data_IF_919191826656
#
_entry.id   IF_919191826656
#
_cell.length_a   1.000
_cell.length_b   1.000
_cell.length_c   1.000
_cell.angle_alpha   90.00
_cell.angle_beta   90.00
_cell.angle_gamma   90.00
#
_symmetry.space_group_name_H-M   'P 1'
#
loop_
_entity.id
_entity.type
_entity.pdbx_description
1 polymer ?
#
# COMPACT_ATOMS: atom_id res chain seq x y z
N UNK A 1 -20.29 45.51 14.84
CA UNK A 1 -18.93 44.33 15.07
C UNK A 1 -19.71 43.28 15.24
N UNK A 2 -19.20 42.53 13.71
CA UNK A 2 -20.06 40.96 13.76
C UNK A 2 -18.59 40.13 13.97
N UNK A 3 -19.12 39.44 15.27
CA UNK A 3 -18.18 38.00 15.67
C UNK A 3 -18.74 37.20 14.33
N UNK A 4 -17.47 36.68 13.52
CA UNK A 4 -17.45 36.00 12.39
C UNK A 4 -17.45 34.78 13.12
N UNK A 5 -18.14 33.65 12.75
CA UNK A 5 -18.41 32.28 13.54
C UNK A 5 -17.02 31.71 13.39
N UNK A 6 -16.80 30.87 14.30
CA UNK A 6 -15.30 29.67 14.02
C UNK A 6 -15.54 29.01 13.30
N UNK A 7 -15.05 28.76 12.23
CA UNK A 7 -14.52 28.09 11.48
C UNK A 7 -14.25 26.59 11.57
N UNK A 8 -14.59 25.57 11.22
CA UNK A 8 -14.48 24.26 12.36
C UNK A 8 -13.26 23.71 11.45
N UNK A 9 -12.08 23.89 12.20
CA UNK A 9 -11.16 23.04 12.12
C UNK A 9 -10.43 22.04 13.55
N UNK A 10 -10.03 21.09 13.31
CA UNK A 10 -9.22 20.25 11.98
C UNK A 10 -8.96 18.86 12.38
N UNK A 11 -10.32 18.33 12.66
CA UNK A 11 -10.39 17.10 13.62
C UNK A 11 -10.26 16.06 12.28
N UNK A 12 -11.13 16.68 11.42
CA UNK A 12 -11.03 15.67 10.03
C UNK A 12 -9.24 15.28 9.40
N UNK A 13 -8.11 16.12 9.58
CA UNK A 13 -7.15 16.09 8.84
C UNK A 13 -6.57 15.11 10.45
N UNK A 14 -6.60 14.72 11.61
CA UNK A 14 -6.09 14.45 12.82
C UNK A 14 -6.45 13.25 12.04
N UNK A 15 -8.12 12.93 11.97
CA UNK A 15 -8.60 11.57 12.15
C UNK A 15 -8.03 10.67 10.31
N UNK A 16 -7.80 11.47 9.45
CA UNK A 16 -7.57 10.94 8.20
C UNK A 16 -5.84 10.54 8.34
N UNK A 17 -4.79 11.67 8.87
CA UNK A 17 -3.78 11.06 9.67
C UNK A 17 -3.37 10.27 10.41
N UNK A 18 -4.56 9.87 11.28
CA UNK A 18 -4.44 8.34 12.00
C UNK A 18 -4.57 7.29 10.95
N UNK A 19 -5.66 7.67 9.91
CA UNK A 19 -5.80 6.34 9.10
C UNK A 19 -4.96 5.38 8.13
N UNK A 20 -4.11 7.18 7.31
CA UNK A 20 -3.21 7.05 7.06
C UNK A 20 -1.89 5.90 7.85
N UNK A 21 -1.58 6.69 8.97
CA UNK A 21 -0.18 5.84 9.48
C UNK A 21 -1.00 4.53 9.98
N UNK A 22 -2.11 3.91 10.39
CA UNK A 22 -2.84 2.29 10.89
C UNK A 22 -2.75 1.71 9.59
N UNK A 23 -3.18 2.58 8.05
CA UNK A 23 -2.87 1.62 6.94
C UNK A 23 -0.97 1.15 6.60
N UNK A 24 -0.34 2.32 6.85
CA UNK A 24 0.88 1.86 6.62
C UNK A 24 1.56 0.92 7.85
N UNK A 25 1.42 0.72 8.80
CA UNK A 25 1.37 -0.36 10.05
C UNK A 25 1.37 -1.13 9.90
N UNK A 26 -0.15 -1.42 9.11
CA UNK A 26 -1.18 -2.82 8.93
C UNK A 26 -0.50 -3.28 7.66
N UNK A 27 0.35 -2.61 6.37
CA UNK A 27 0.32 -3.14 5.18
C UNK A 27 2.07 -3.88 5.91
N UNK A 28 2.45 -2.83 6.41
CA UNK A 28 4.23 -3.10 7.04
C UNK A 28 4.07 -4.78 7.76
N UNK A 29 3.12 -4.78 8.75
CA UNK A 29 2.69 -6.09 9.01
C UNK A 29 2.56 -7.00 8.20
N UNK A 30 1.86 -6.61 7.68
CA UNK A 30 1.82 -8.30 6.35
C UNK A 30 2.70 -8.46 5.61
N UNK A 31 3.68 -7.08 5.28
CA UNK A 31 4.69 -7.64 4.57
C UNK A 31 5.65 -8.05 5.64
N UNK A 32 6.00 -7.85 6.46
CA UNK A 32 6.86 -9.07 7.32
C UNK A 32 6.53 -9.77 7.72
N UNK A 33 4.79 -10.61 8.21
CA UNK A 33 4.39 -11.91 7.71
C UNK A 33 4.70 -12.72 6.32
N UNK A 34 4.55 -11.92 5.37
CA UNK A 34 5.21 -12.52 3.89
C UNK A 34 6.48 -13.12 4.21
N UNK A 35 7.27 -12.23 4.58
CA UNK A 35 8.94 -12.67 4.79
C UNK A 35 9.05 -13.30 5.71
N UNK A 36 8.27 -13.08 7.03
CA UNK A 36 9.20 -14.22 7.88
C UNK A 36 8.39 -15.38 8.29
N UNK A 37 6.83 -15.81 7.46
CA UNK A 37 6.36 -17.02 7.51
C UNK A 37 7.26 -18.19 7.21
N UNK A 38 8.30 -18.34 6.46
CA UNK A 38 9.23 -19.36 6.30
C UNK A 38 10.00 -20.19 7.71
N UNK A 39 10.00 -18.73 8.57
CA UNK A 39 10.96 -19.29 9.71
C UNK A 39 10.19 -19.71 10.98
N UNK A 40 9.18 -18.87 11.29
CA UNK A 40 8.08 -18.44 12.00
C UNK A 40 7.22 -19.67 12.24
N UNK A 41 7.45 -20.78 11.36
CA UNK A 41 6.81 -22.18 11.07
C UNK A 41 5.38 -22.61 11.23
N UNK A 42 4.65 -21.21 10.42
CA UNK A 42 3.28 -21.53 10.55
C UNK A 42 2.44 -21.66 9.22
N UNK A 43 1.41 -22.03 9.30
CA UNK A 43 0.91 -22.87 7.74
C UNK A 43 1.52 -21.93 6.57
N UNK A 44 2.05 -22.21 5.75
CA UNK A 44 2.49 -21.71 3.83
C UNK A 44 1.72 -20.72 3.55
N UNK A 45 2.16 -19.22 3.37
CA UNK A 45 1.15 -18.19 2.66
C UNK A 45 0.72 -19.20 1.47
N UNK A 46 -0.78 -19.47 1.19
CA UNK A 46 -1.21 -19.90 -0.18
C UNK A 46 -1.35 -19.00 -0.81
N UNK A 47 -1.16 -18.87 -2.21
CA UNK A 47 -2.22 -18.12 -3.35
C UNK A 47 -3.25 -16.96 -2.79
N UNK A 48 -4.20 -17.31 -2.63
CA UNK A 48 -5.45 -17.33 -2.40
C UNK A 48 -4.86 -16.18 -1.57
N UNK A 49 -4.46 -15.96 -0.24
CA UNK A 49 -4.43 -15.01 0.84
C UNK A 49 -3.73 -14.30 0.37
N UNK A 50 -2.21 -14.11 -0.46
CA UNK A 50 -1.67 -13.03 -1.31
C UNK A 50 -2.96 -12.59 -2.11
N UNK A 51 -3.44 -12.96 -2.89
CA UNK A 51 -3.95 -12.08 -3.75
C UNK A 51 -5.09 -11.08 -3.05
N UNK A 52 -6.18 -12.09 -1.73
CA UNK A 52 -6.78 -10.94 -1.06
C UNK A 52 -6.17 -10.02 0.09
N UNK A 53 -4.62 -10.39 0.36
CA UNK A 53 -3.76 -9.28 0.70
C UNK A 53 -3.81 -8.30 -0.03
N UNK A 54 -3.24 -8.42 -1.53
CA UNK A 54 -3.15 -7.42 -2.14
C UNK A 54 -4.62 -6.40 -2.59
N UNK A 55 -5.64 -7.39 -2.73
CA UNK A 55 -6.77 -6.19 -2.62
C UNK A 55 -7.06 -5.18 -1.69
N UNK A 56 -6.91 -5.68 -0.91
CA UNK A 56 -6.83 -5.36 0.47
C UNK A 56 -5.96 -3.63 0.54
N UNK A 57 -5.08 -3.86 0.63
CA UNK A 57 -4.20 -2.93 0.31
C UNK A 57 -3.94 -2.00 -1.25
N UNK A 58 -4.49 -2.63 -1.53
CA UNK A 58 -5.34 -1.45 -3.10
C UNK A 58 -6.40 -0.84 -2.96
N UNK A 59 -7.75 -1.30 -2.05
CA UNK A 59 -8.64 -0.51 -1.32
C UNK A 59 -8.15 0.43 -0.75
N UNK A 60 -7.17 0.02 0.18
CA UNK A 60 -6.84 1.27 1.00
C UNK A 60 -6.06 2.37 0.23
N UNK A 61 -5.18 2.04 -1.06
CA UNK A 61 -4.75 2.86 -1.82
C UNK A 61 -5.61 4.06 -2.10
N UNK A 62 -7.03 2.91 -2.89
CA UNK A 62 -8.13 3.92 -2.91
C UNK A 62 -8.85 5.11 -1.89
N UNK A 63 -8.71 4.34 -1.26
CA UNK A 63 -9.57 5.03 0.37
C UNK A 63 -8.37 6.24 0.62
N UNK A 64 -7.45 6.28 0.71
CA UNK A 64 -6.01 7.33 1.02
C UNK A 64 -6.32 8.26 -0.12
N UNK A 65 -6.50 7.88 -1.43
CA UNK A 65 -7.02 8.77 -2.40
C UNK A 65 -7.90 9.76 -2.32
N UNK A 66 -8.72 8.98 -1.40
CA UNK A 66 -10.19 9.80 -1.28
C UNK A 66 -9.97 11.03 -0.45
N UNK A 67 -9.58 10.27 0.75
CA UNK A 67 -9.37 10.80 2.24
C UNK A 67 -8.06 12.52 1.61
N UNK A 68 -7.46 12.22 0.91
CA UNK A 68 -6.30 12.91 0.29
C UNK A 68 -6.97 13.96 -0.50
N UNK A 69 -8.04 13.95 -0.97
CA UNK A 69 -8.96 14.64 -2.37
C UNK A 69 -8.70 14.13 -3.44
N UNK A 70 -8.56 13.23 -3.53
CA UNK A 70 -8.25 13.09 -4.99
C UNK A 70 -8.94 11.60 -5.45
N UNK A 71 -10.35 11.39 -5.41
CA UNK A 71 -11.12 10.58 -5.44
C UNK A 71 -11.16 9.74 -6.60
N UNK A 72 -11.26 10.81 -8.11
CA UNK A 72 -11.12 10.27 -9.60
C UNK A 72 -9.72 9.94 -10.26
N UNK A 73 -8.65 9.56 -9.38
CA UNK A 73 -6.98 9.33 -9.95
C UNK A 73 -6.99 7.73 -9.69
N UNK A 74 -6.55 7.32 -10.76
CA UNK A 74 -6.14 5.88 -11.21
C UNK A 74 -4.92 5.60 -10.30
N UNK A 75 -5.27 5.21 -9.07
CA UNK A 75 -3.98 4.99 -8.75
C UNK A 75 -3.46 3.76 -8.74
N UNK A 76 -4.43 2.57 -9.00
CA UNK A 76 -4.33 1.26 -9.10
C UNK A 76 -3.32 1.37 -10.42
N UNK A 77 -3.95 2.15 -11.55
CA UNK A 77 -3.06 1.79 -12.67
C UNK A 77 -1.57 2.33 -13.18
N UNK A 78 -1.55 3.51 -11.41
CA UNK A 78 -0.29 4.15 -11.36
C UNK A 78 0.63 2.77 -10.74
N UNK A 79 0.31 2.63 -9.66
CA UNK A 79 0.88 1.85 -9.02
C UNK A 79 1.80 0.35 -9.59
N UNK A 80 0.61 -0.12 -10.66
CA UNK A 80 1.32 -0.74 -11.45
C UNK A 80 1.84 -0.59 -12.35
N UNK A 81 2.17 0.13 -13.12
CA UNK A 81 3.38 0.81 -13.92
C UNK A 81 4.23 1.22 -13.07
N UNK A 82 4.33 1.89 -11.84
CA UNK A 82 5.73 1.84 -11.23
C UNK A 82 6.26 0.88 -10.75
N UNK A 83 5.21 -0.29 -10.63
CA UNK A 83 5.89 -1.65 -9.99
C UNK A 83 6.51 -2.21 -11.39
N UNK A 84 6.22 -2.23 -12.80
CA UNK A 84 6.80 -3.05 -13.87
C UNK A 84 7.73 -2.21 -14.40
N UNK A 85 8.14 -0.74 -13.81
CA UNK A 85 9.44 -0.15 -14.08
C UNK A 85 10.04 -0.54 -13.33
N UNK A 86 9.93 -0.72 -11.88
CA UNK A 86 10.88 -1.54 -10.55
C UNK A 86 11.48 -2.61 -11.09
N UNK A 87 10.81 -3.15 -11.33
CA UNK A 87 10.68 -4.72 -11.48
C UNK A 87 11.46 -5.06 -13.21
N UNK A 88 11.33 -4.57 -13.99
CA UNK A 88 12.61 -4.19 -14.89
C UNK A 88 13.85 -4.40 -14.61
N UNK A 89 13.85 -3.35 -13.86
CA UNK A 89 15.74 -3.47 -13.01
C UNK A 89 15.83 -4.80 -12.35
N UNK A 90 14.84 -5.60 -11.62
CA UNK A 90 15.43 -6.38 -10.62
C UNK A 90 13.93 -7.46 -10.19
N UNK A 91 13.82 -8.41 -10.62
CA UNK A 91 12.91 -9.41 -10.13
C UNK A 91 12.79 -9.59 -8.56
N UNK A 92 12.84 -8.56 -7.36
CA UNK A 92 12.97 -8.68 -5.95
C UNK A 92 11.32 -8.31 -5.27
N UNK A 93 10.16 -8.81 -5.83
CA UNK A 93 8.52 -8.27 -5.83
C UNK A 93 9.20 -7.97 -3.99
N UNK A 94 9.69 -8.31 -3.40
CA UNK A 94 8.79 -8.02 -1.38
C UNK A 94 9.98 -7.09 -1.39
N UNK A 95 11.27 -6.82 -1.58
CA UNK A 95 12.08 -5.66 -2.29
C UNK A 95 11.01 -4.38 -2.47
N UNK A 96 10.80 -4.61 -4.16
CA UNK A 96 9.98 -3.62 -4.34
C UNK A 96 9.09 -3.27 -3.25
N UNK A 97 7.99 -3.68 -2.98
CA UNK A 97 6.81 -3.82 -1.62
C UNK A 97 7.14 -3.05 -0.81
N UNK A 98 8.61 -3.62 -0.06
CA UNK A 98 9.24 -2.65 0.95
C UNK A 98 9.81 -1.10 0.89
N UNK A 99 10.22 -1.01 -0.39
CA UNK A 99 10.44 0.35 -1.07
C UNK A 99 9.25 1.40 -1.58
N UNK A 100 8.00 0.38 -2.10
CA UNK A 100 6.91 1.68 -2.38
C UNK A 100 6.58 1.85 -0.47
N UNK A 101 6.04 1.12 0.77
CA UNK A 101 5.82 1.58 1.22
C UNK A 101 6.56 2.29 2.46
N UNK A 102 7.56 2.25 2.06
CA UNK A 102 8.58 2.93 2.49
C UNK A 102 8.38 4.50 2.20
N UNK A 103 8.16 4.54 0.69
CA UNK A 103 7.99 5.64 -0.25
C UNK A 103 6.43 6.35 -0.12
N UNK A 104 5.57 5.67 0.22
CA UNK A 104 4.73 6.33 0.83
C UNK A 104 4.74 6.64 2.03
N UNK A 105 5.27 6.24 3.25
CA UNK A 105 5.56 6.46 4.47
C UNK A 105 5.91 7.52 4.60
N UNK A 106 7.15 8.13 3.45
CA UNK A 106 8.10 9.05 3.45
C UNK A 106 7.38 10.79 3.31
N UNK A 107 6.35 10.41 1.93
CA UNK A 107 5.91 11.08 1.50
C UNK A 107 4.39 11.43 2.24
N UNK A 108 3.99 10.53 2.98
CA UNK A 108 2.77 11.10 4.01
C UNK A 108 1.70 11.18 3.37
N UNK A 109 0.26 11.73 4.27
CA UNK A 109 -0.76 11.60 3.16
C UNK A 109 -0.81 12.79 2.62
N UNK A 110 -0.16 13.95 2.71
CA UNK A 110 -0.46 15.23 2.02
C UNK A 110 0.54 15.01 0.72
N UNK A 111 1.24 14.23 0.03
CA UNK A 111 0.89 13.84 -1.42
C UNK A 111 0.17 13.18 -2.04
N UNK A 112 -1.34 12.89 -1.30
CA UNK A 112 -2.13 12.58 -1.71
C UNK A 112 -1.89 11.26 -2.75
N UNK A 113 -2.43 11.74 -4.11
CA UNK A 113 -2.73 10.74 -5.21
C UNK A 113 -0.81 9.84 -5.21
N UNK A 114 0.07 10.34 -5.09
CA UNK A 114 1.52 9.80 -5.20
C UNK A 114 1.55 8.75 -4.37
N UNK A 115 1.27 9.09 -2.91
CA UNK A 115 1.08 7.94 -1.89
C UNK A 115 0.46 7.11 -1.85
N UNK A 116 -0.98 7.45 -2.33
CA UNK A 116 -1.90 6.33 -2.63
C UNK A 116 -1.26 5.22 -4.05
N UNK A 117 -0.74 6.18 -5.10
CA UNK A 117 -0.12 4.90 -5.77
C UNK A 117 1.20 4.60 -5.61
N UNK A 118 1.71 4.42 -4.09
CA UNK A 118 2.92 4.26 -4.15
C UNK A 118 2.47 2.64 -3.00
N UNK A 119 1.82 2.91 -2.38
CA UNK A 119 0.36 2.05 -1.46
C UNK A 119 0.24 0.90 -2.54
N UNK A 120 -0.28 1.50 -3.69
CA UNK A 120 -0.82 0.35 -4.74
C UNK A 120 0.43 -0.29 -5.52
N UNK A 121 1.04 0.53 -5.41
CA UNK A 121 2.60 -0.46 -6.34
C UNK A 121 2.86 -1.39 -4.82
N UNK A 122 2.81 -1.61 -3.89
CA UNK A 122 2.48 -2.54 -2.53
C UNK A 122 1.97 -3.89 -3.28
N UNK A 123 0.53 -3.40 -3.47
CA UNK A 123 -0.28 -4.20 -3.84
C UNK A 123 0.22 -5.09 -5.44
N UNK A 124 0.51 -4.39 -6.29
CA UNK A 124 0.96 -4.52 -7.47
C UNK A 124 2.32 -6.17 -7.25
N UNK A 125 3.67 -5.63 -5.99
CA UNK A 125 3.90 -6.11 -5.87
C UNK A 125 3.61 -7.68 -4.93
N UNK A 126 2.33 -7.31 -4.27
CA UNK A 126 2.69 -8.67 -3.29
C UNK A 126 1.41 -9.68 -4.58
N UNK A 127 0.73 -8.80 -5.25
CA UNK A 127 0.24 -10.02 -6.58
C UNK A 127 1.34 -10.88 -7.29
N UNK A 128 2.34 -10.26 -7.70
CA UNK A 128 3.63 -10.72 -8.23
C UNK A 128 4.32 -11.94 -7.21
N UNK A 129 4.06 -11.79 -5.97
CA UNK A 129 4.61 -12.89 -5.26
C UNK A 129 3.43 -14.03 -5.41
N UNK A 130 2.43 -13.51 -5.52
CA UNK A 130 1.17 -14.62 -5.40
C UNK A 130 1.28 -15.37 -6.91
N UNK A 131 2.38 -15.46 -7.78
CA UNK A 131 2.64 -15.96 -9.04
C UNK A 131 2.22 -17.47 -9.20
N UNK A 132 2.16 -17.94 -9.99
CA UNK A 132 1.77 -19.46 -10.47
C UNK A 132 2.41 -20.78 -8.89
N UNK A 133 2.12 -21.22 -8.87
CA UNK A 133 1.94 -22.17 -7.64
C UNK A 133 3.17 -23.13 -8.62
N UNK A 134 4.08 -23.49 -8.74
CA UNK A 134 4.89 -24.30 -9.33
C UNK A 134 6.37 -23.94 -9.93
N UNK A 135 7.13 -23.30 -9.70
CA UNK A 135 8.63 -23.55 -10.23
C UNK A 135 9.27 -24.01 -9.01
N UNK A 136 9.64 -24.66 -8.27
CA UNK A 136 10.57 -25.36 -7.47
C UNK A 136 11.84 -25.65 -8.85
N UNK A 137 12.31 -25.06 -9.28
CA UNK A 137 13.60 -25.20 -10.09
C UNK A 137 14.81 -25.68 -8.90
N UNK A 138 14.99 -27.06 -9.15
CA UNK A 138 15.75 -27.85 -8.21
C UNK A 138 17.55 -27.40 -8.88
#
# INVERSE_FOLDING_TARGET
MTVRGAAPYPTASVHNQQTFETCIATTLRVLACIEFNPVVGEAPLNQALLLATADQIERHAQDLAVLAGFPHTDVVGYGQDWYAEVSRARKAPLQAAYHALHSAAWLGLEQGATTAGMLAGVAAAVRDLAGPVGRVTH
#
